data_IF_498803699139
#
_entry.id   IF_498803699139
#
_cell.length_a   1.000
_cell.length_b   1.000
_cell.length_c   1.000
_cell.angle_alpha   90.00
_cell.angle_beta   90.00
_cell.angle_gamma   90.00
#
_symmetry.space_group_name_H-M   'P 1'
#
loop_
_entity.id
_entity.type
_entity.pdbx_description
1 polymer ?
#
# COMPACT_ATOMS: atom_id res chain seq x y z
N UNK A 1 -10.75 -5.00 13.90
CA UNK A 1 -9.51 -6.08 14.73
C UNK A 1 -8.17 -5.38 14.07
N UNK A 2 -7.93 -3.74 14.61
CA UNK A 2 -6.92 -2.98 13.22
C UNK A 2 -5.80 -2.69 14.28
N UNK A 3 -5.30 -3.39 15.61
CA UNK A 3 -4.00 -2.85 16.57
C UNK A 3 -3.41 -3.99 15.95
N UNK A 4 -1.99 -2.99 15.60
CA UNK A 4 -0.82 -3.78 15.36
C UNK A 4 -0.14 -4.58 16.16
N UNK A 5 -0.20 -4.05 17.25
CA UNK A 5 -0.01 -4.44 18.90
C UNK A 5 -0.63 -5.50 18.46
N UNK A 6 -1.46 -6.09 18.64
CA UNK A 6 -2.32 -7.23 18.95
C UNK A 6 -1.78 -8.53 18.08
N UNK A 7 -1.75 -7.84 16.57
CA UNK A 7 -1.41 -9.02 15.42
C UNK A 7 0.21 -9.11 15.74
N UNK A 8 1.07 -8.10 16.38
CA UNK A 8 2.37 -8.34 16.73
C UNK A 8 2.59 -9.54 17.86
N UNK A 9 1.72 -9.33 18.89
CA UNK A 9 1.84 -10.36 20.00
C UNK A 9 1.04 -11.52 19.50
N UNK A 10 0.46 -11.82 18.67
CA UNK A 10 0.05 -13.27 18.58
C UNK A 10 1.12 -13.56 17.38
N UNK A 11 2.01 -13.25 16.56
CA UNK A 11 2.93 -13.60 16.13
C UNK A 11 3.96 -13.96 16.90
N UNK A 12 4.35 -13.02 17.81
CA UNK A 12 5.53 -14.01 18.57
C UNK A 12 4.70 -14.37 19.65
N UNK A 13 4.13 -14.84 20.20
CA UNK A 13 3.13 -16.23 21.10
C UNK A 13 3.31 -17.75 19.84
N UNK A 14 2.68 -17.47 18.73
CA UNK A 14 2.84 -18.39 17.59
C UNK A 14 3.92 -18.83 16.87
N UNK A 15 4.95 -17.73 17.19
CA UNK A 15 6.50 -18.23 16.88
C UNK A 15 6.98 -18.82 18.04
N UNK A 16 6.78 -18.63 19.60
CA UNK A 16 7.39 -18.96 20.65
C UNK A 16 6.66 -20.44 20.48
N UNK A 17 5.07 -20.68 20.26
CA UNK A 17 5.08 -21.75 20.51
C UNK A 17 5.68 -22.86 19.28
N UNK A 18 5.50 -22.44 18.24
CA UNK A 18 6.09 -23.02 17.47
C UNK A 18 7.71 -24.08 17.44
N UNK A 19 8.51 -23.27 18.11
CA UNK A 19 9.87 -23.56 18.42
C UNK A 19 9.64 -24.66 19.39
N UNK A 20 9.03 -24.76 20.23
CA UNK A 20 8.48 -25.67 21.16
C UNK A 20 8.23 -27.11 20.87
N UNK A 21 7.25 -27.35 19.41
CA UNK A 21 6.98 -28.32 18.90
C UNK A 21 7.76 -29.12 17.69
N UNK A 22 8.15 -28.54 16.76
CA UNK A 22 9.07 -28.51 15.85
C UNK A 22 10.36 -28.62 16.04
N UNK A 23 10.99 -28.05 17.13
CA UNK A 23 12.11 -27.90 17.12
C UNK A 23 12.65 -25.95 16.80
N UNK A 24 13.74 -26.36 16.57
CA UNK A 24 14.68 -25.27 15.61
C UNK A 24 14.28 -24.45 14.39
N UNK A 25 13.52 -25.57 13.62
CA UNK A 25 12.76 -25.17 12.08
C UNK A 25 11.32 -24.33 12.49
N UNK A 26 10.90 -24.88 13.69
CA UNK A 26 9.33 -24.42 13.87
C UNK A 26 8.99 -22.54 13.67
N UNK A 27 9.82 -22.05 14.27
CA UNK A 27 10.12 -19.97 13.83
C UNK A 27 10.16 -19.97 12.77
N UNK A 28 10.99 -20.67 11.63
CA UNK A 28 11.18 -20.35 10.87
C UNK A 28 10.25 -20.63 9.66
N UNK A 29 9.23 -22.11 9.77
CA UNK A 29 8.33 -21.74 9.34
C UNK A 29 7.05 -20.81 9.45
N UNK A 30 6.74 -20.82 11.00
CA UNK A 30 6.07 -20.16 11.26
C UNK A 30 6.30 -18.35 10.61
N UNK A 31 7.45 -17.97 10.33
CA UNK A 31 7.99 -16.68 10.09
C UNK A 31 8.13 -16.69 8.32
N UNK A 32 8.15 -17.80 7.97
CA UNK A 32 8.19 -17.65 6.14
C UNK A 32 6.44 -17.70 5.97
N UNK A 33 5.57 -18.24 6.69
CA UNK A 33 3.86 -18.41 6.38
C UNK A 33 3.76 -16.79 6.51
N UNK A 34 4.24 -15.93 8.06
CA UNK A 34 3.85 -14.70 7.90
C UNK A 34 3.76 -13.55 7.31
N UNK A 35 5.12 -14.04 6.39
CA UNK A 35 5.97 -13.29 5.43
C UNK A 35 4.46 -13.79 4.17
N UNK A 36 4.62 -14.79 3.82
CA UNK A 36 3.59 -14.59 2.34
C UNK A 36 2.44 -14.32 2.67
N UNK A 37 1.86 -14.23 3.78
CA UNK A 37 0.26 -13.89 4.38
C UNK A 37 0.37 -12.16 4.05
N UNK A 38 1.37 -11.35 4.78
CA UNK A 38 1.60 -10.37 4.69
C UNK A 38 1.80 -9.57 3.12
N UNK A 39 2.86 -10.26 2.50
CA UNK A 39 2.78 -10.33 1.39
C UNK A 39 1.80 -9.84 0.27
N UNK A 40 0.45 -11.24 0.69
CA UNK A 40 -0.49 -11.34 0.15
C UNK A 40 -1.43 -10.18 0.32
N UNK A 41 -1.43 -9.74 1.44
CA UNK A 41 -2.20 -8.73 1.77
C UNK A 41 -1.75 -7.31 1.28
N UNK A 42 -0.64 -7.20 1.86
CA UNK A 42 -0.30 -5.67 1.11
C UNK A 42 -0.29 -5.39 -0.52
N UNK A 43 -0.78 -6.41 -1.67
CA UNK A 43 -1.19 -6.77 -3.01
C UNK A 43 -2.46 -6.49 -3.13
N UNK A 44 -3.39 -6.19 -1.99
CA UNK A 44 -4.76 -6.32 -1.95
C UNK A 44 -4.63 -4.99 -1.78
N UNK A 45 -4.13 -4.01 -1.14
CA UNK A 45 -4.30 -2.47 -0.72
C UNK A 45 -3.60 -1.71 -1.52
N UNK A 46 -2.35 -2.54 -1.96
CA UNK A 46 -1.73 -1.76 -3.29
C UNK A 46 -2.87 -1.51 -4.54
N UNK A 47 -3.75 -2.21 -4.98
CA UNK A 47 -4.44 -2.31 -6.09
C UNK A 47 -6.01 -0.81 -5.62
N UNK A 48 -5.78 -0.19 -4.91
CA UNK A 48 -6.37 0.66 -4.41
C UNK A 48 -6.00 2.23 -4.46
N UNK A 49 -4.98 2.79 -4.88
CA UNK A 49 -4.17 3.75 -5.31
C UNK A 49 -3.42 3.75 -6.37
N UNK A 50 -3.77 3.27 -7.36
CA UNK A 50 -3.61 4.13 -8.85
C UNK A 50 -4.06 5.11 -8.81
N UNK A 51 -3.84 6.14 -8.53
CA UNK A 51 -3.99 7.57 -8.98
C UNK A 51 -3.33 7.64 -10.34
N UNK A 52 -3.98 7.62 -11.43
CA UNK A 52 -3.78 7.66 -12.68
C UNK A 52 -2.96 9.14 -12.62
N UNK A 53 -1.44 9.17 -12.55
CA UNK A 53 -0.83 9.99 -12.94
C UNK A 53 -0.70 10.79 -14.14
N UNK A 54 -2.02 10.53 -15.12
CA UNK A 54 -2.17 10.57 -16.32
C UNK A 54 -3.21 12.05 -16.33
N UNK A 55 -4.00 12.28 -15.65
CA UNK A 55 -4.97 13.18 -15.42
C UNK A 55 -4.59 15.05 -15.16
N UNK A 56 -3.55 15.02 -15.79
CA UNK A 56 -2.79 16.40 -15.90
C UNK A 56 -2.55 16.82 -17.24
N UNK A 57 -3.23 18.00 -17.54
CA UNK A 57 -3.15 18.77 -18.84
C UNK A 57 -2.54 19.91 -18.61
N UNK A 58 -1.63 20.09 -19.90
CA UNK A 58 -1.20 21.59 -19.86
C UNK A 58 -2.17 22.76 -20.55
N UNK A 59 -1.59 23.68 -20.21
CA UNK A 59 -2.73 24.93 -20.41
C UNK A 59 -1.89 25.21 -22.03
N UNK A 60 -2.12 25.53 -22.94
CA UNK A 60 -2.28 25.90 -24.49
C UNK A 60 -1.67 27.40 -24.41
N UNK A 61 -2.48 28.29 -23.07
CA UNK A 61 -1.74 29.46 -23.65
C UNK A 61 -0.73 29.84 -22.79
N UNK A 62 -0.31 29.36 -21.64
CA UNK A 62 0.38 29.81 -20.58
C UNK A 62 1.40 28.42 -20.07
N UNK A 63 1.13 27.32 -20.43
CA UNK A 63 1.86 26.21 -20.26
C UNK A 63 2.00 25.29 -18.75
N UNK A 64 0.74 26.43 -18.13
CA UNK A 64 0.83 25.66 -16.37
C UNK A 64 0.13 24.32 -16.74
N UNK A 65 0.30 23.66 -15.87
CA UNK A 65 -0.33 22.13 -15.32
C UNK A 65 -1.61 22.25 -14.31
N UNK A 66 -2.56 21.94 -15.33
CA UNK A 66 -3.83 22.07 -14.27
C UNK A 66 -4.40 20.36 -14.36
N UNK A 67 -5.77 19.97 -13.88
CA UNK A 67 -6.01 18.83 -13.73
C UNK A 67 -6.80 19.21 -15.15
N UNK A 68 -6.97 17.51 -15.60
CA UNK A 68 -7.57 17.14 -17.35
C UNK A 68 -9.08 17.87 -17.06
N UNK A 69 -9.61 17.69 -15.92
CA UNK A 69 -11.03 17.75 -15.77
C UNK A 69 -11.56 19.29 -15.31
N UNK A 70 -10.44 20.41 -15.89
CA UNK A 70 -10.83 21.52 -15.52
C UNK A 70 -11.06 22.38 -17.23
N UNK A 71 -11.96 22.74 -17.12
CA UNK A 71 -12.65 23.83 -18.28
C UNK A 71 -11.51 24.90 -18.33
N UNK A 72 -11.02 25.64 -17.24
CA UNK A 72 -10.47 26.76 -17.05
C UNK A 72 -8.93 26.61 -16.67
N UNK A 73 -7.84 27.33 -17.09
CA UNK A 73 -6.59 27.31 -16.26
C UNK A 73 -6.42 28.21 -14.88
N UNK A 74 -6.11 27.48 -13.72
CA UNK A 74 -5.73 28.20 -12.71
C UNK A 74 -4.84 29.56 -12.66
N UNK A 75 -3.65 29.55 -13.68
CA UNK A 75 -2.61 30.54 -13.65
C UNK A 75 -3.23 31.93 -14.56
N UNK A 76 -4.13 31.59 -16.05
CA UNK A 76 -4.53 32.90 -16.76
C UNK A 76 -5.60 32.58 -17.52
N UNK A 77 -6.61 31.68 -16.43
CA UNK A 77 -7.99 32.05 -16.88
C UNK A 77 -8.35 31.58 -18.26
N UNK A 78 -7.84 31.54 -18.93
CA UNK A 78 -8.27 30.96 -20.21
C UNK A 78 -8.54 29.58 -20.06
N UNK A 79 -9.43 28.78 -21.51
CA UNK A 79 -9.48 27.70 -21.88
C UNK A 79 -8.56 26.43 -21.70
N UNK A 80 -8.51 25.32 -21.08
CA UNK A 80 -7.55 24.67 -21.23
C UNK A 80 -7.70 23.44 -23.05
#
# INVERSE_FOLDING_TARGET
>A
MDDPLFAAGLVVLLGGMSSFLAGAFGPIIVGAAAMVVAVLEQRAEDDATESDPTDKTSCPNCGARNESERETCYYCDASL
#
